data_IF_306100337073
#
_entry.id   IF_306100337073
#
_cell.length_a   1.000
_cell.length_b   1.000
_cell.length_c   1.000
_cell.angle_alpha   90.00
_cell.angle_beta   90.00
_cell.angle_gamma   90.00
#
_symmetry.space_group_name_H-M   'P 1'
#
loop_
_entity.id
_entity.type
_entity.pdbx_description
1 polymer ?
#
# COMPACT_ATOMS: atom_id res chain seq x y z
N UNK A 1 -12.72 33.56 -5.68
CA UNK A 1 -12.24 33.73 -7.35
C UNK A 1 -12.82 35.30 -7.82
N UNK A 2 -12.59 35.42 -8.77
CA UNK A 2 -13.07 36.91 -9.19
C UNK A 2 -14.04 37.20 -9.78
N UNK A 3 -14.66 36.20 -9.78
CA UNK A 3 -16.78 36.16 -9.79
C UNK A 3 -17.84 35.65 -8.81
N UNK A 4 -16.85 34.64 -8.21
CA UNK A 4 -17.24 34.03 -6.59
C UNK A 4 -16.86 33.95 -5.79
N UNK A 5 -17.31 33.97 -4.30
CA UNK A 5 -16.43 33.03 -2.87
C UNK A 5 -16.78 32.03 -3.20
N UNK A 6 -17.76 31.22 -3.61
CA UNK A 6 -18.36 30.04 -3.40
C UNK A 6 -17.52 28.92 -3.91
N UNK A 7 -17.25 28.05 -2.97
CA UNK A 7 -16.68 26.30 -3.99
C UNK A 7 -16.98 25.97 -4.40
N UNK A 8 -16.37 25.91 -5.85
CA UNK A 8 -16.18 25.14 -6.48
C UNK A 8 -15.42 23.44 -6.96
N UNK A 9 -14.79 23.03 -6.17
CA UNK A 9 -14.31 22.06 -5.87
C UNK A 9 -13.62 21.95 -4.34
N UNK A 10 -13.95 20.73 -4.11
CA UNK A 10 -13.24 20.09 -2.57
C UNK A 10 -12.46 18.93 -2.80
N UNK A 11 -11.06 19.18 -2.57
CA UNK A 11 -9.79 18.08 -2.81
C UNK A 11 -10.17 17.51 -1.55
N UNK A 12 -10.49 16.44 -1.27
CA UNK A 12 -11.12 15.74 0.11
C UNK A 12 -9.76 14.51 0.19
N UNK A 13 -8.61 14.48 -0.14
CA UNK A 13 -7.43 13.58 -0.07
C UNK A 13 -8.31 12.04 0.15
N UNK A 14 -8.11 11.71 1.60
CA UNK A 14 -8.73 10.50 2.29
C UNK A 14 -9.96 10.44 2.94
N UNK A 15 -10.28 11.87 2.91
CA UNK A 15 -11.59 11.97 3.51
C UNK A 15 -13.18 11.44 3.09
N UNK A 16 -13.02 11.90 1.71
CA UNK A 16 -14.45 11.49 0.85
C UNK A 16 -13.84 11.13 -0.77
N UNK A 17 -14.15 9.34 -0.98
CA UNK A 17 -14.17 9.33 -2.12
C UNK A 17 -15.28 8.97 -2.67
N UNK A 18 -15.22 8.63 -4.05
CA UNK A 18 -15.91 8.46 -4.88
C UNK A 18 -17.17 6.94 -4.66
N UNK A 19 -18.40 7.57 -3.77
CA UNK A 19 -18.98 6.37 -3.15
C UNK A 19 -18.56 5.71 -1.81
N UNK A 20 -17.52 6.04 -1.20
CA UNK A 20 -16.83 5.30 -0.01
C UNK A 20 -16.40 6.82 0.72
N UNK A 21 -15.81 6.44 2.05
CA UNK A 21 -15.06 7.64 2.77
C UNK A 21 -13.87 6.82 3.64
N UNK A 22 -12.77 7.54 3.96
CA UNK A 22 -11.64 7.16 4.36
C UNK A 22 -11.57 5.73 5.51
N UNK A 23 -11.13 5.09 5.62
CA UNK A 23 -10.52 4.03 6.58
C UNK A 23 -10.14 4.60 7.99
N UNK A 24 -11.06 5.12 9.02
CA UNK A 24 -10.11 4.98 10.53
C UNK A 24 -9.80 3.91 11.28
N UNK A 25 -9.89 2.95 11.13
CA UNK A 25 -9.15 1.30 11.14
C UNK A 25 -8.03 1.40 10.77
N UNK A 26 -7.14 2.31 9.51
CA UNK A 26 -5.93 1.40 9.22
C UNK A 26 -4.55 2.63 10.65
N UNK A 27 -5.37 3.22 11.82
CA UNK A 27 -4.61 3.52 12.81
C UNK A 27 -4.17 2.34 13.58
N UNK A 28 -5.29 1.74 13.99
CA UNK A 28 -4.88 0.08 14.64
C UNK A 28 -4.73 -0.90 13.63
N UNK A 29 -4.83 -1.47 12.62
CA UNK A 29 -4.11 -2.22 11.50
C UNK A 29 -3.40 -1.85 10.97
N UNK A 30 -2.59 -0.19 10.66
CA UNK A 30 -1.26 -0.49 10.07
C UNK A 30 -0.58 0.36 11.27
N UNK A 31 -0.60 1.40 12.33
CA UNK A 31 -0.18 1.66 13.45
C UNK A 31 0.09 0.63 15.04
N UNK A 32 -0.95 -0.09 15.27
CA UNK A 32 -1.25 -0.78 15.99
C UNK A 32 -1.63 0.03 17.27
N UNK A 33 -2.68 1.40 17.08
CA UNK A 33 -2.78 2.37 18.07
C UNK A 33 -3.91 1.62 18.18
N UNK A 34 -3.99 0.55 19.38
CA UNK A 34 -5.42 0.09 19.92
C UNK A 34 -6.42 1.44 19.96
N UNK A 35 -7.78 0.81 19.80
CA UNK A 35 -9.07 1.73 20.34
C UNK A 35 -9.58 3.09 19.34
N UNK A 36 -8.62 3.31 18.52
CA UNK A 36 -8.75 4.19 17.20
C UNK A 36 -9.91 4.40 16.36
N UNK A 37 -10.10 2.72 15.65
CA UNK A 37 -11.03 2.54 14.77
C UNK A 37 -12.42 3.30 14.96
N UNK A 38 -12.99 2.81 16.21
CA UNK A 38 -14.20 3.63 16.55
C UNK A 38 -14.30 4.66 16.77
N UNK A 39 -13.66 5.48 17.85
CA UNK A 39 -13.19 6.86 17.50
C UNK A 39 -13.32 7.96 16.66
N UNK A 40 -12.61 7.21 15.51
CA UNK A 40 -12.28 7.48 14.40
C UNK A 40 -13.62 7.38 13.51
N UNK A 41 -14.17 6.45 13.46
CA UNK A 41 -15.47 6.67 12.77
C UNK A 41 -16.45 7.65 13.17
N UNK A 42 -16.58 7.81 13.77
CA UNK A 42 -17.38 8.40 14.97
C UNK A 42 -17.12 9.73 14.61
N UNK A 43 -15.86 10.18 14.61
CA UNK A 43 -15.12 11.68 14.16
C UNK A 43 -15.81 11.96 12.16
N UNK A 44 -15.44 10.73 11.58
CA UNK A 44 -16.11 10.53 9.82
C UNK A 44 -17.39 10.82 10.46
N UNK A 45 -18.45 10.27 10.77
CA UNK A 45 -19.63 10.86 10.98
C UNK A 45 -20.09 12.46 11.07
N UNK A 46 -19.68 13.19 12.35
CA UNK A 46 -19.32 14.14 12.67
C UNK A 46 -19.00 14.93 11.55
N UNK A 47 -17.68 14.84 10.57
CA UNK A 47 -16.71 15.54 9.79
C UNK A 47 -18.05 15.55 8.44
N UNK A 48 -18.55 14.52 8.12
CA UNK A 48 -19.89 14.16 6.72
C UNK A 48 -20.61 15.37 7.19
N UNK A 49 -21.43 15.52 8.42
CA UNK A 49 -22.41 15.96 8.93
C UNK A 49 -21.81 17.73 8.62
N UNK A 50 -20.85 18.23 9.37
CA UNK A 50 -20.57 19.13 9.42
C UNK A 50 -19.78 20.15 8.85
N UNK A 51 -18.78 19.53 8.08
CA UNK A 51 -18.47 19.74 6.92
C UNK A 51 -18.71 19.28 5.21
N UNK A 52 -18.84 18.35 5.22
CA UNK A 52 -19.47 17.69 3.79
C UNK A 52 -20.43 18.25 3.18
N UNK A 53 -21.20 17.84 4.03
CA UNK A 53 -23.04 17.72 3.80
C UNK A 53 -23.62 19.29 3.95
N UNK A 54 -22.55 20.64 4.59
CA UNK A 54 -23.14 21.95 4.50
C UNK A 54 -22.66 22.26 3.19
N UNK A 55 -22.10 21.90 2.11
CA UNK A 55 -21.27 22.57 0.91
C UNK A 55 -22.49 22.12 0.31
N UNK A 56 -22.44 23.36 -1.03
CA UNK A 56 -23.68 22.90 -1.92
C UNK A 56 -23.58 21.79 -3.15
N UNK A 57 -24.37 21.34 -3.68
CA UNK A 57 -24.54 20.13 -4.21
C UNK A 57 -23.68 20.06 -5.78
N UNK A 58 -23.08 21.26 -6.21
CA UNK A 58 -22.45 21.08 -7.35
C UNK A 58 -20.83 20.98 -7.14
N UNK A 59 -20.82 21.44 -6.12
CA UNK A 59 -19.25 21.30 -5.30
C UNK A 59 -18.58 19.98 -6.18
N UNK A 60 -17.73 20.32 -6.60
CA UNK A 60 -17.08 19.03 -6.82
C UNK A 60 -16.45 18.55 -6.19
N UNK A 61 -15.82 16.82 -6.42
CA UNK A 61 -15.30 16.38 -5.39
C UNK A 61 -14.01 15.42 -5.45
N UNK A 62 -12.94 15.67 -5.43
CA UNK A 62 -11.66 15.37 -6.14
C UNK A 62 -10.70 14.25 -5.02
N UNK A 63 -10.67 13.17 -5.22
CA UNK A 63 -10.38 12.38 -4.04
C UNK A 63 -8.95 12.49 -4.32
N UNK A 64 -8.09 11.61 -3.46
CA UNK A 64 -6.35 11.15 -3.22
C UNK A 64 -6.05 10.41 -4.49
N UNK A 65 -7.17 9.61 -4.44
CA UNK A 65 -7.42 8.45 -4.84
C UNK A 65 -8.47 7.53 -5.08
N UNK A 66 -8.50 6.18 -5.86
CA UNK A 66 -9.89 5.93 -6.56
C UNK A 66 -10.01 3.81 -6.64
N UNK A 67 -10.36 3.63 -7.25
CA UNK A 67 -10.82 2.18 -7.25
C UNK A 67 -9.16 1.45 -7.34
N UNK A 68 -9.39 0.31 -6.86
CA UNK A 68 -8.00 -0.74 -6.81
C UNK A 68 -7.09 -0.21 -5.40
N UNK A 69 -7.67 0.81 -4.75
CA UNK A 69 -6.89 1.12 -2.83
C UNK A 69 -7.10 0.40 -2.31
N UNK A 70 -6.46 0.00 -1.29
CA UNK A 70 -7.09 -0.50 0.10
C UNK A 70 -7.45 0.67 1.06
N UNK A 71 -7.86 1.71 0.62
CA UNK A 71 -7.97 2.48 1.59
C UNK A 71 -9.93 2.75 1.62
N UNK A 72 -10.43 1.62 1.33
CA UNK A 72 -11.70 1.85 0.92
C UNK A 72 -12.50 0.74 0.84
N UNK A 73 -13.66 0.13 0.74
CA UNK A 73 -14.57 -1.43 0.65
C UNK A 73 -15.11 -0.83 -0.69
N UNK A 74 -15.14 0.30 -1.05
CA UNK A 74 -16.33 0.46 -2.01
C UNK A 74 -16.47 1.50 -2.80
N UNK A 75 -14.39 2.10 -2.91
CA UNK A 75 -14.38 3.37 -4.12
C UNK A 75 -14.57 2.53 -5.61
N UNK A 76 -15.41 4.01 -5.49
CA UNK A 76 -15.93 4.11 -7.34
C UNK A 76 -14.63 4.41 -8.01
N UNK A 77 -14.40 3.72 -9.51
CA UNK A 77 -13.83 3.94 -10.60
C UNK A 77 -13.72 5.41 -10.96
N UNK A 78 -14.55 6.25 -10.93
CA UNK A 78 -14.90 7.69 -11.45
C UNK A 78 -13.54 8.33 -10.69
N UNK A 79 -13.08 9.02 -11.31
CA UNK A 79 -11.63 10.38 -10.74
C UNK A 79 -12.26 11.16 -9.96
N UNK A 80 -13.30 11.68 -10.29
CA UNK A 80 -14.33 12.61 -9.00
C UNK A 80 -15.69 12.42 -9.14
N UNK A 81 -16.44 13.06 -8.09
CA UNK A 81 -18.03 13.15 -8.06
C UNK A 81 -18.50 14.17 -7.66
N UNK A 82 -19.58 14.77 -7.37
CA UNK A 82 -19.89 15.92 -6.27
C UNK A 82 -20.62 15.30 -5.35
N UNK A 83 -20.85 16.58 -4.66
CA UNK A 83 -21.12 16.77 -3.28
C UNK A 83 -22.93 16.09 -3.38
N UNK A 84 -23.58 16.37 -4.29
CA UNK A 84 -25.20 16.16 -4.67
C UNK A 84 -25.07 14.81 -4.84
N UNK A 85 -24.09 14.21 -5.59
CA UNK A 85 -23.84 12.75 -6.26
C UNK A 85 -23.51 11.78 -4.41
N UNK A 86 -23.05 12.57 -3.75
CA UNK A 86 -22.51 11.44 -2.79
C UNK A 86 -23.83 11.40 -1.91
N UNK A 87 -24.62 12.88 -1.21
CA UNK A 87 -25.37 12.56 -1.15
C UNK A 87 -26.47 12.03 -1.05
N UNK A 88 -26.80 11.33 -2.29
CA UNK A 88 -28.13 10.79 -2.70
C UNK A 88 -27.59 8.97 -3.07
N UNK A 89 -26.35 8.83 -3.12
CA UNK A 89 -25.80 7.89 -3.99
C UNK A 89 -25.14 6.84 -3.00
N UNK A 90 -24.21 7.66 -1.89
CA UNK A 90 -23.39 6.56 -1.47
C UNK A 90 -23.60 5.97 -0.43
N UNK A 91 -23.21 4.63 -0.01
CA UNK A 91 -23.66 3.47 0.88
C UNK A 91 -24.05 4.33 2.58
N UNK A 92 -23.34 5.47 3.04
CA UNK A 92 -22.80 6.52 3.81
C UNK A 92 -24.45 7.49 4.08
N UNK A 93 -24.63 7.55 2.83
CA UNK A 93 -26.07 8.59 2.81
C UNK A 93 -27.21 8.72 4.52
N UNK A 94 -27.43 7.65 3.65
CA UNK A 94 -28.77 6.87 4.24
C UNK A 94 -28.40 7.07 6.06
N UNK A 95 -27.56 6.65 6.57
CA UNK A 95 -27.24 6.60 8.05
C UNK A 95 -27.41 8.41 8.33
N UNK A 96 -26.62 9.29 7.21
CA UNK A 96 -26.55 10.90 7.92
C UNK A 96 -27.46 11.29 7.65
N UNK A 97 -28.68 10.90 7.08
CA UNK A 97 -29.80 11.35 7.12
C UNK A 97 -31.12 11.07 7.94
N UNK A 98 -30.86 10.18 8.48
CA UNK A 98 -31.62 9.44 9.73
C UNK A 98 -30.84 9.27 10.89
N UNK A 99 -29.97 10.11 11.18
CA UNK A 99 -28.73 10.72 12.27
C UNK A 99 -28.56 8.94 13.35
N UNK A 100 -28.15 8.24 12.39
CA UNK A 100 -27.65 7.10 12.50
C UNK A 100 -26.34 6.50 13.07
N UNK A 101 -25.67 7.96 13.97
CA UNK A 101 -23.80 7.01 14.24
C UNK A 101 -23.32 5.75 14.26
N UNK A 102 -24.57 5.04 15.20
CA UNK A 102 -24.35 3.83 15.79
C UNK A 102 -24.07 2.87 14.68
N UNK A 103 -25.71 3.05 13.70
CA UNK A 103 -25.34 1.97 12.45
C UNK A 103 -24.43 2.73 11.14
N UNK A 104 -24.02 3.93 10.83
CA UNK A 104 -22.86 3.95 10.02
C UNK A 104 -21.64 3.53 10.83
N UNK A 105 -20.93 3.77 11.93
CA UNK A 105 -19.71 3.35 12.65
C UNK A 105 -19.41 1.95 12.06
N UNK A 106 -20.71 1.00 12.59
CA UNK A 106 -20.50 -0.71 12.56
C UNK A 106 -20.70 -0.55 10.86
N UNK A 107 -21.29 0.19 10.27
CA UNK A 107 -20.91 -0.01 8.78
C UNK A 107 -19.84 0.17 7.61
N UNK A 108 -18.91 1.38 8.69
CA UNK A 108 -18.17 1.55 7.87
C UNK A 108 -16.85 0.72 8.61
N UNK A 109 -17.02 0.14 9.70
CA UNK A 109 -15.57 -0.79 10.34
C UNK A 109 -15.76 -2.05 9.60
N UNK A 110 -16.95 -2.90 9.04
CA UNK A 110 -17.72 -4.09 8.78
C UNK A 110 -16.82 -4.25 7.19
N UNK A 111 -16.28 -5.41 6.77
CA UNK A 111 -15.99 -5.24 5.25
C UNK A 111 -14.96 -5.00 5.12
N UNK A 112 -13.65 -3.91 5.83
CA UNK A 112 -12.65 -3.76 5.09
C UNK A 112 -11.83 -4.45 4.69
N UNK A 113 -10.99 -4.26 3.26
CA UNK A 113 -9.53 -4.57 2.98
C UNK A 113 -8.63 -5.13 4.17
N UNK A 114 -8.45 -6.17 3.93
CA UNK A 114 -6.71 -6.28 5.08
C UNK A 114 -6.05 -4.92 4.56
N UNK A 115 -5.11 -4.37 5.61
CA UNK A 115 -4.43 -3.20 5.42
C UNK A 115 -3.34 -3.85 5.06
N UNK A 116 -2.62 -3.40 3.90
CA UNK A 116 -1.21 -3.71 3.35
C UNK A 116 0.24 -3.72 4.94
N UNK A 117 0.21 -4.75 4.90
CA UNK A 117 1.81 -4.59 5.61
C UNK A 117 2.31 -3.58 5.50
N UNK A 118 2.75 -3.33 4.42
CA UNK A 118 4.10 -1.88 4.39
C UNK A 118 3.41 -0.37 4.65
N UNK A 119 2.06 -0.27 5.00
CA UNK A 119 1.17 0.69 5.32
C UNK A 119 1.83 1.08 7.01
N UNK A 120 2.45 -0.40 8.07
CA UNK A 120 3.09 0.24 8.99
C UNK A 120 4.31 0.79 8.65
N UNK A 121 5.01 0.55 7.80
CA UNK A 121 6.40 0.92 7.50
C UNK A 121 6.50 2.36 7.22
N UNK A 122 5.39 2.40 6.42
CA UNK A 122 5.32 3.81 5.80
C UNK A 122 4.75 4.79 6.67
N UNK A 123 4.05 4.62 7.46
CA UNK A 123 3.55 5.18 8.93
C UNK A 123 4.68 5.80 9.70
N UNK A 124 5.54 4.59 9.92
CA UNK A 124 6.72 4.66 10.85
C UNK A 124 7.90 5.73 10.44
N UNK A 125 8.17 5.60 9.16
CA UNK A 125 9.05 6.22 7.95
C UNK A 125 8.77 7.63 8.13
N UNK A 126 6.93 8.19 7.88
CA UNK A 126 6.42 9.63 7.57
C UNK A 126 6.90 10.06 8.94
N UNK A 127 6.37 9.38 9.65
CA UNK A 127 6.56 10.04 11.27
C UNK A 127 8.49 10.50 11.73
N UNK A 128 9.07 9.80 11.83
CA UNK A 128 10.64 8.97 12.38
C UNK A 128 11.25 9.53 11.44
N UNK A 129 11.41 9.95 10.33
CA UNK A 129 12.19 10.34 9.11
C UNK A 129 12.49 9.08 8.45
N UNK A 130 13.18 8.84 7.08
CA UNK A 130 13.77 8.10 6.74
C UNK A 130 15.66 7.95 6.19
N UNK A 131 16.13 6.85 6.73
CA UNK A 131 17.71 7.11 6.39
C UNK A 131 18.10 7.85 5.20
N UNK A 132 18.96 8.77 5.33
CA UNK A 132 19.41 9.36 4.16
C UNK A 132 20.41 8.56 3.71
N UNK A 133 20.25 7.34 2.79
CA UNK A 133 21.16 6.80 2.09
C UNK A 133 22.42 7.18 1.14
N UNK A 134 22.55 8.68 1.01
CA UNK A 134 23.58 8.98 -0.08
C UNK A 134 23.45 8.95 -1.76
N UNK A 135 22.66 8.08 -1.60
CA UNK A 135 22.77 7.59 -3.14
C UNK A 135 22.01 6.28 -3.35
N UNK A 136 21.80 6.01 -4.26
CA UNK A 136 20.81 4.28 -4.41
C UNK A 136 21.79 3.44 -4.09
N UNK A 137 21.66 2.42 -3.26
CA UNK A 137 22.16 1.05 -3.08
C UNK A 137 22.60 0.47 -4.87
N UNK A 138 24.08 -0.24 -5.11
CA UNK A 138 24.56 -1.07 -5.73
C UNK A 138 24.80 -2.17 -5.75
N UNK A 139 23.52 -2.90 -5.31
CA UNK A 139 24.02 -4.21 -5.05
C UNK A 139 24.82 -5.28 -6.06
N UNK A 140 25.63 -5.39 -5.50
CA UNK A 140 27.21 -6.68 -5.97
C UNK A 140 26.27 -7.69 -6.58
N UNK A 141 27.29 -8.26 -8.33
CA UNK A 141 26.63 -9.89 -8.13
C UNK A 141 27.64 -10.43 -6.92
N UNK A 142 26.55 -11.45 -6.07
CA UNK A 142 27.59 -12.45 -5.32
C UNK A 142 28.38 -13.50 -5.70
N UNK A 143 29.07 -13.75 -5.18
CA UNK A 143 29.96 -15.24 -5.22
C UNK A 143 28.65 -16.51 -4.67
N UNK A 144 28.82 -17.86 -5.36
CA UNK A 144 28.09 -18.67 -4.31
C UNK A 144 28.44 -18.53 -3.25
N UNK A 145 29.89 -18.43 -2.34
CA UNK A 145 29.73 -18.14 -1.15
C UNK A 145 29.35 -17.66 -0.20
N UNK A 146 29.57 -16.11 -1.19
CA UNK A 146 28.42 -14.77 -0.25
C UNK A 146 26.85 -14.98 -0.55
N UNK A 147 26.80 -15.61 -1.35
CA UNK A 147 25.16 -16.44 -1.52
C UNK A 147 24.63 -17.00 -0.27
N UNK A 148 25.12 -18.17 0.16
CA UNK A 148 25.62 -18.81 0.79
C UNK A 148 25.06 -18.20 2.06
N UNK A 149 25.90 -17.71 2.58
CA UNK A 149 26.43 -17.23 3.80
C UNK A 149 25.55 -15.90 4.01
N UNK A 150 24.95 -15.66 3.17
CA UNK A 150 23.66 -14.14 3.45
C UNK A 150 22.45 -14.96 3.60
N UNK A 151 21.98 -16.50 3.16
CA UNK A 151 21.01 -17.15 3.30
C UNK A 151 21.09 -17.81 4.69
N UNK A 152 22.13 -18.37 5.25
CA UNK A 152 22.36 -18.55 6.47
C UNK A 152 22.15 -17.63 7.41
N UNK A 153 22.73 -16.32 7.37
CA UNK A 153 22.27 -14.89 8.12
C UNK A 153 21.33 -14.51 8.25
N UNK A 154 20.25 -15.33 7.15
CA UNK A 154 18.54 -15.22 7.21
C UNK A 154 18.31 -14.36 6.23
N UNK A 155 19.23 -13.61 5.30
CA UNK A 155 18.86 -13.46 4.52
C UNK A 155 17.53 -13.62 3.48
N UNK A 156 16.63 -12.93 2.47
CA UNK A 156 15.43 -13.44 1.90
C UNK A 156 15.90 -13.58 0.59
N UNK A 157 16.21 -14.68 -0.43
CA UNK A 157 16.04 -14.72 -1.89
C UNK A 157 14.59 -13.96 -2.35
N UNK A 158 14.97 -12.75 -3.46
CA UNK A 158 13.48 -12.77 -3.74
C UNK A 158 14.18 -13.01 -5.55
N UNK A 159 13.12 -14.12 -5.56
CA UNK A 159 13.40 -14.42 -7.14
C UNK A 159 12.34 -13.69 -8.03
N UNK A 160 12.86 -12.71 -8.89
CA UNK A 160 11.88 -12.00 -10.01
C UNK A 160 11.85 -12.86 -11.55
N UNK A 161 12.13 -13.65 -11.21
CA UNK A 161 11.62 -14.66 -12.65
C UNK A 161 10.00 -14.82 -12.86
N UNK A 162 9.47 -14.78 -13.99
CA UNK A 162 8.32 -15.00 -14.75
C UNK A 162 8.08 -16.25 -13.28
N UNK A 163 6.73 -16.29 -13.02
CA UNK A 163 5.91 -16.94 -12.46
C UNK A 163 5.48 -19.01 -12.28
N UNK A 164 5.55 -18.70 -13.83
CA UNK A 164 6.19 -20.41 -15.05
C UNK A 164 7.34 -20.58 -14.43
N UNK A 165 8.44 -19.76 -14.60
CA UNK A 165 9.58 -20.18 -14.25
C UNK A 165 10.11 -20.44 -13.03
N UNK A 166 9.70 -19.51 -11.89
CA UNK A 166 9.61 -20.32 -10.35
C UNK A 166 9.14 -21.49 -10.59
N UNK A 167 7.60 -21.80 -10.74
CA UNK A 167 6.46 -23.22 -10.61
C UNK A 167 7.49 -24.03 -11.20
N UNK A 168 8.77 -23.85 -12.31
CA UNK A 168 9.26 -24.64 -13.27
C UNK A 168 10.49 -25.72 -12.23
N UNK A 169 10.68 -24.30 -10.95
CA UNK A 169 12.08 -24.47 -10.13
C UNK A 169 12.62 -23.77 -9.89
N UNK A 170 12.67 -23.49 -8.15
CA UNK A 170 13.17 -22.33 -7.62
C UNK A 170 14.01 -22.97 -6.54
N UNK A 171 14.87 -21.86 -5.90
CA UNK A 171 15.61 -22.57 -4.31
C UNK A 171 14.83 -22.23 -3.45
N UNK A 172 14.92 -23.88 -2.34
CA UNK A 172 13.88 -23.68 -1.36
C UNK A 172 13.84 -22.05 -0.58
N UNK A 173 12.39 -21.99 -0.33
CA UNK A 173 12.28 -21.11 0.97
C UNK A 173 12.82 -19.08 0.15
N UNK A 174 12.63 -19.48 -1.35
CA UNK A 174 12.53 -18.15 -1.85
C UNK A 174 11.05 -18.11 -2.40
N UNK A 175 11.04 -16.81 -2.41
CA UNK A 175 10.13 -15.20 -2.29
C UNK A 175 9.29 -15.28 -3.99
N UNK A 176 8.69 -15.44 -4.96
CA UNK A 176 8.40 -15.11 -6.48
C UNK A 176 8.17 -13.91 -6.20
N UNK A 177 7.94 -12.75 -6.67
CA UNK A 177 7.98 -11.72 -7.00
C UNK A 177 8.20 -11.47 -8.26
N UNK A 178 7.37 -11.30 -9.48
CA UNK A 178 8.28 -11.52 -10.84
C UNK A 178 8.39 -9.94 -11.18
N UNK A 179 9.28 -9.34 -11.75
CA UNK A 179 9.90 -7.85 -12.23
C UNK A 179 8.90 -7.58 -13.06
N UNK A 180 8.47 -6.40 -12.36
CA UNK A 180 6.89 -5.60 -13.35
C UNK A 180 6.86 -4.59 -12.34
N UNK A 181 5.39 -4.27 -13.49
CA UNK A 181 4.76 -2.91 -12.59
C UNK A 181 4.06 -3.02 -11.41
N UNK A 182 3.80 -4.11 -10.99
CA UNK A 182 3.49 -4.37 -9.85
C UNK A 182 4.34 -4.89 -8.42
N UNK A 183 5.87 -4.99 -9.00
CA UNK A 183 6.88 -5.55 -8.56
C UNK A 183 7.31 -5.03 -6.66
N UNK A 184 7.22 -3.52 -6.58
CA UNK A 184 6.99 -3.30 -5.37
C UNK A 184 5.81 -3.10 -4.18
N UNK A 185 4.42 -3.16 -5.07
CA UNK A 185 3.44 -3.58 -4.22
C UNK A 185 3.63 -4.81 -3.56
N UNK A 186 3.91 -6.03 -4.58
CA UNK A 186 3.90 -7.61 -3.99
C UNK A 186 5.16 -7.53 -2.70
N UNK A 187 6.20 -6.83 -3.04
CA UNK A 187 7.58 -6.70 -2.49
C UNK A 187 7.15 -6.06 -0.69
N UNK A 188 6.18 -4.80 -1.16
CA UNK A 188 5.73 -4.42 0.15
C UNK A 188 4.55 -5.31 1.04
N UNK A 189 4.08 -6.10 0.35
CA UNK A 189 3.01 -7.74 0.62
C UNK A 189 3.43 -8.35 1.49
N UNK A 190 4.57 -8.81 0.78
CA UNK A 190 4.98 -10.14 1.25
C UNK A 190 6.49 -10.14 2.01
N UNK A 191 7.91 -9.00 2.13
CA UNK A 191 8.77 -9.02 2.11
C UNK A 191 8.67 -8.42 3.45
N UNK A 192 9.48 -9.04 4.04
CA UNK A 192 9.90 -8.51 6.11
C UNK A 192 10.32 -7.36 6.09
N UNK A 193 10.78 -6.21 6.53
CA UNK A 193 11.48 -5.37 6.62
C UNK A 193 12.84 -5.12 7.59
N UNK A 194 12.77 -6.42 8.14
CA UNK A 194 14.25 -6.52 9.12
C UNK A 194 14.53 -7.92 8.98
N UNK A 195 15.08 -7.99 7.51
CA UNK A 195 15.87 -8.80 6.57
C UNK A 195 16.32 -8.46 5.67
N UNK A 196 17.66 -8.59 5.31
CA UNK A 196 17.92 -8.12 4.29
C UNK A 196 17.67 -9.29 2.70
N UNK A 197 18.22 -8.16 2.20
CA UNK A 197 17.28 -9.16 0.20
C UNK A 197 18.53 -9.37 -0.37
N UNK A 198 18.50 -10.74 -1.11
CA UNK A 198 19.21 -10.89 -2.21
C UNK A 198 18.20 -10.91 -3.94
N UNK A 199 18.41 -10.57 -4.65
CA UNK A 199 17.39 -10.78 -6.08
C UNK A 199 18.53 -11.74 -6.58
N UNK A 200 17.19 -12.54 -7.16
CA UNK A 200 17.61 -13.20 -8.45
C UNK A 200 16.93 -12.81 -9.95
N UNK A 201 17.64 -11.96 -10.36
CA UNK A 201 17.90 -11.02 -11.59
C UNK A 201 18.66 -11.09 -12.73
N UNK A 202 18.38 -10.47 -13.64
CA UNK A 202 18.97 -10.00 -14.92
C UNK A 202 19.76 -9.16 -14.06
N UNK A 203 20.94 -8.79 -14.71
CA UNK A 203 21.94 -7.60 -14.38
C UNK A 203 21.21 -6.25 -14.74
N UNK A 204 20.76 -6.31 -15.80
CA UNK A 204 19.63 -4.97 -16.01
C UNK A 204 18.62 -4.56 -15.45
N UNK A 205 18.37 -5.75 -14.96
CA UNK A 205 17.04 -5.20 -14.03
C UNK A 205 16.85 -4.80 -12.64
N UNK A 206 18.71 -5.29 -12.09
CA UNK A 206 18.91 -4.76 -10.27
C UNK A 206 18.74 -3.70 -10.13
N UNK A 207 18.88 -2.51 -10.60
CA UNK A 207 18.84 -0.84 -10.57
C UNK A 207 17.60 -0.63 -10.20
N UNK A 208 16.93 -0.92 -11.46
CA UNK A 208 15.33 -0.75 -11.24
C UNK A 208 14.48 -0.94 -10.33
N UNK A 209 14.88 -2.80 -9.65
CA UNK A 209 14.28 -3.70 -8.81
C UNK A 209 14.66 -2.82 -7.48
N UNK A 210 16.23 -2.86 -7.29
CA UNK A 210 16.38 -1.87 -6.16
C UNK A 210 15.69 -0.40 -5.76
N UNK A 211 15.71 0.03 -6.74
CA UNK A 211 15.53 1.85 -6.66
C UNK A 211 12.94 1.34 -6.33
N UNK A 212 12.45 0.16 -7.21
CA UNK A 212 11.55 0.10 -6.70
C UNK A 212 11.24 -0.23 -5.12
N UNK A 213 12.19 -1.06 -4.44
CA UNK A 213 12.14 -1.28 -3.48
C UNK A 213 12.62 -0.22 -2.03
N UNK A 214 13.86 0.44 -2.34
CA UNK A 214 13.94 1.87 -2.01
C UNK A 214 12.86 2.80 -1.50
N UNK A 215 11.76 2.92 -3.05
CA UNK A 215 10.51 3.68 -2.38
C UNK A 215 9.43 3.30 -1.35
N UNK A 216 9.75 1.60 -1.16
CA UNK A 216 8.98 1.19 -0.23
C UNK A 216 9.64 1.42 1.12
N UNK A 217 10.92 1.96 1.33
CA UNK A 217 11.75 1.42 2.66
C UNK A 217 12.33 0.23 2.79
N UNK A 218 12.50 -0.79 1.93
CA UNK A 218 13.57 -1.89 1.61
C UNK A 218 14.98 -1.58 1.29
N UNK A 219 15.28 -1.02 2.21
CA UNK A 219 16.70 -0.85 1.73
C UNK A 219 17.79 -1.87 1.78
N UNK A 220 17.76 -2.59 2.48
CA UNK A 220 18.75 -4.07 2.94
C UNK A 220 19.18 -4.60 1.73
N UNK A 221 19.32 -4.39 0.13
CA UNK A 221 19.86 -5.40 -0.83
C UNK A 221 21.23 -5.37 -0.92
N UNK A 222 21.44 -6.78 -0.36
CA UNK A 222 22.56 -7.14 -0.27
C UNK A 222 23.53 -7.24 -1.58
N UNK A 223 22.65 -7.93 -2.03
CA UNK A 223 23.53 -8.66 -3.93
C UNK A 223 22.40 -9.13 -4.40
N UNK A 224 22.60 -9.73 -5.53
CA UNK A 224 22.13 -10.49 -6.64
C UNK A 224 23.05 -11.72 -7.05
N UNK A 225 22.12 -12.79 -7.36
CA UNK A 225 22.84 -13.59 -8.43
C UNK A 225 21.58 -13.53 -9.59
N UNK A 226 22.32 -14.08 -11.13
CA UNK A 226 21.99 -13.86 -11.90
C UNK A 226 21.03 -14.94 -12.82
N UNK A 227 20.73 -16.20 -11.84
CA UNK A 227 20.50 -17.11 -12.40
C UNK A 227 20.66 -18.38 -11.14
N UNK A 228 20.02 -19.42 -11.62
CA UNK A 228 19.98 -20.41 -10.38
C UNK A 228 21.28 -21.48 -10.55
N UNK A 229 21.89 -21.62 -12.02
CA UNK A 229 22.96 -21.71 -12.25
C UNK A 229 24.48 -21.75 -11.09
N UNK A 230 24.86 -22.91 -10.56
CA UNK A 230 26.29 -22.32 -9.97
C UNK A 230 25.58 -21.75 -8.51
N UNK A 231 24.41 -21.40 -7.90
CA UNK A 231 23.70 -21.21 -6.88
C UNK A 231 23.03 -22.42 -6.00
N UNK A 232 22.06 -22.82 -7.42
CA UNK A 232 21.30 -23.88 -6.20
C UNK A 232 22.15 -24.99 -5.79
N UNK A 233 22.18 -25.48 -4.55
CA UNK A 233 22.78 -26.64 -4.32
C UNK A 233 21.38 -27.81 -3.89
N UNK A 234 21.50 -29.13 -4.38
CA UNK A 234 20.61 -30.07 -4.17
C UNK A 234 19.14 -29.27 -5.14
N UNK A 235 18.10 -30.41 -4.87
CA UNK A 235 16.72 -30.32 -5.39
C UNK A 235 16.24 -28.94 -5.32
N UNK A 236 15.75 -28.30 -6.34
CA UNK A 236 14.82 -27.15 -6.76
C UNK A 236 13.40 -27.71 -6.27
N UNK A 237 12.57 -26.74 -5.64
CA UNK A 237 11.33 -27.19 -4.87
C UNK A 237 10.73 -26.49 -6.39
N UNK A 238 9.87 -27.40 -6.86
CA UNK A 238 8.42 -26.91 -8.18
C UNK A 238 6.83 -27.04 -7.32
#
# INVERSE_FOLDING_TARGET
GAVTDEPLLFLTGDFVFVGDVGRPDLLEEAAGIKGTAEPGARRMFRSLKEKFLTLPDHVQVWPGHGAGSACGKALGALPATTVGYERRHAWWAEYLERDDEEGFVKALLQGQPEAPTYFREMKRLNRDGMAILGGLPHPGRLTQAQFERWLREGAILVDTRDKFAFAGGHIPGSINIPAGKNFSTWAGWLLPYDRPLVLLARPEEVEALTRALVRIGLDEVVGYIPGLEGYAQGELET
#
